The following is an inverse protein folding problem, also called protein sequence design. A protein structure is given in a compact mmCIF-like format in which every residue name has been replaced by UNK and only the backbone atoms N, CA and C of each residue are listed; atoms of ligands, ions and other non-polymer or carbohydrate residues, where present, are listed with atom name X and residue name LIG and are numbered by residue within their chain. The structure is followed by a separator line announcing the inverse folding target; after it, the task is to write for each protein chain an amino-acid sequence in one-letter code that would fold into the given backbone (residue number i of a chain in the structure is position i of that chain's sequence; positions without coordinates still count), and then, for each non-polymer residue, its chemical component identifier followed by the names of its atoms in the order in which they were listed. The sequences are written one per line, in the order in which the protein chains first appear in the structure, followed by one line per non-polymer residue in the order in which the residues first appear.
data_IF_500820231148
#
_entry.id   IF_500820231148
#
_cell.length_a   1.000
_cell.length_b   1.000
_cell.length_c   1.000
_cell.angle_alpha   90.00
_cell.angle_beta   90.00
_cell.angle_gamma   90.00
#
_symmetry.space_group_name_H-M   'P 1'
#
loop_
_entity.id
_entity.type
_entity.pdbx_description
1 polymer ?
#
# COMPACT_ATOMS: atom_id res chain seq x y z
N UNK A 1 2.16 -37.13 -29.28
CA UNK A 1 3.16 -37.20 -27.92
C UNK A 1 3.14 -36.54 -26.67
N UNK A 2 1.74 -37.45 -26.42
CA UNK A 2 2.00 -36.75 -24.71
C UNK A 2 3.27 -36.82 -24.14
N UNK A 3 3.77 -35.90 -23.14
CA UNK A 3 4.76 -35.63 -22.69
C UNK A 3 5.16 -36.63 -21.40
N UNK A 4 6.54 -37.32 -21.28
CA UNK A 4 6.55 -38.07 -19.97
C UNK A 4 5.90 -37.29 -18.99
N UNK A 5 5.31 -38.56 -17.90
CA UNK A 5 4.12 -38.23 -17.07
C UNK A 5 5.45 -36.98 -15.72
N UNK A 6 4.95 -35.95 -15.35
CA UNK A 6 5.96 -35.54 -14.56
C UNK A 6 5.93 -36.18 -13.15
N UNK A 7 6.99 -36.16 -12.30
CA UNK A 7 7.15 -36.68 -11.05
C UNK A 7 6.54 -36.10 -10.17
N UNK A 8 5.48 -36.64 -9.59
CA UNK A 8 4.95 -36.37 -8.99
C UNK A 8 5.58 -36.26 -7.42
N UNK A 9 6.23 -35.22 -7.07
CA UNK A 9 7.02 -35.02 -5.28
C UNK A 9 5.96 -34.97 -4.07
N UNK A 10 4.87 -35.64 -4.39
CA UNK A 10 3.71 -35.01 -3.29
C UNK A 10 2.48 -35.95 -3.44
N UNK A 11 2.19 -36.68 -2.15
CA UNK A 11 1.14 -37.67 -2.46
C UNK A 11 0.30 -37.07 -1.87
N UNK A 12 -1.09 -37.39 -2.07
CA UNK A 12 -2.69 -36.55 -2.17
C UNK A 12 -2.73 -36.28 -0.59
N UNK A 13 -2.43 -37.35 0.46
CA UNK A 13 -2.53 -37.45 1.90
C UNK A 13 -1.83 -36.90 2.07
N UNK A 14 -0.03 -35.93 2.10
CA UNK A 14 0.40 -34.71 2.08
C UNK A 14 0.01 -33.68 1.57
N UNK A 15 -0.61 -33.87 0.56
CA UNK A 15 -1.01 -32.40 -0.17
C UNK A 15 -2.43 -31.88 1.15
N UNK A 16 -2.96 -32.76 1.56
CA UNK A 16 -4.41 -32.58 2.52
C UNK A 16 -3.84 -32.39 3.61
N UNK A 17 -2.73 -32.59 3.87
CA UNK A 17 -1.94 -32.44 5.26
C UNK A 17 -1.26 -30.97 5.42
N UNK A 18 -0.68 -30.77 4.36
CA UNK A 18 -0.33 -29.62 4.04
C UNK A 18 -1.14 -28.22 3.91
N UNK A 19 -1.91 -28.67 3.25
CA UNK A 19 -3.21 -27.58 3.12
C UNK A 19 -4.11 -27.26 4.27
N UNK A 20 -4.13 -28.40 5.43
CA UNK A 20 -4.97 -28.08 6.50
C UNK A 20 -3.33 -27.44 7.61
N UNK A 21 -2.38 -27.81 7.18
CA UNK A 21 -1.35 -26.65 7.95
C UNK A 21 -1.99 -25.28 7.58
N UNK A 22 -1.44 -24.97 6.44
CA UNK A 22 -1.79 -23.61 5.74
C UNK A 22 -3.22 -22.88 6.17
N UNK A 23 -4.41 -23.50 6.27
CA UNK A 23 -5.38 -23.39 6.39
C UNK A 23 -5.82 -23.07 8.21
N UNK A 24 -4.63 -23.91 8.92
CA UNK A 24 -4.51 -23.65 10.46
C UNK A 24 -3.67 -22.26 11.00
N UNK A 25 -2.74 -22.32 10.42
CA UNK A 25 -1.06 -21.28 10.75
C UNK A 25 -1.53 -20.18 10.10
N UNK A 26 -2.41 -19.67 8.72
CA UNK A 26 -2.70 -18.75 7.79
C UNK A 26 -1.46 -17.85 7.65
N UNK A 27 -0.07 -18.21 7.21
CA UNK A 27 1.11 -17.70 7.12
C UNK A 27 0.71 -16.41 5.85
N UNK A 28 0.47 -16.41 5.15
CA UNK A 28 -0.13 -15.58 3.91
C UNK A 28 -1.12 -14.36 4.85
N UNK A 29 -1.76 -14.39 5.69
CA UNK A 29 -2.67 -13.36 6.28
C UNK A 29 -1.53 -11.92 6.97
N UNK A 30 -0.38 -12.35 7.11
CA UNK A 30 0.52 -11.42 7.35
C UNK A 30 0.92 -10.19 6.47
N UNK A 31 1.11 -9.03 7.52
CA UNK A 31 0.91 -8.05 6.86
C UNK A 31 2.38 -7.30 6.68
N UNK A 32 3.41 -8.05 7.32
CA UNK A 32 4.86 -8.00 7.11
C UNK A 32 5.29 -9.24 7.61
N UNK A 33 6.64 -9.65 6.82
CA UNK A 33 7.34 -10.58 7.24
C UNK A 33 6.69 -12.02 7.09
N UNK A 34 6.20 -12.13 5.85
CA UNK A 34 5.58 -13.00 5.22
C UNK A 34 6.39 -14.43 5.39
N UNK A 35 7.66 -14.41 4.89
CA UNK A 35 8.49 -15.33 4.42
C UNK A 35 8.66 -16.03 5.94
N UNK A 36 9.12 -15.60 7.27
CA UNK A 36 9.64 -15.42 8.67
C UNK A 36 8.07 -16.14 8.90
N UNK A 37 6.53 -16.21 8.53
CA UNK A 37 5.63 -17.15 8.75
C UNK A 37 5.36 -18.15 8.52
N UNK A 38 6.30 -18.10 6.99
CA UNK A 38 6.35 -19.79 5.69
C UNK A 38 7.34 -20.40 6.61
N UNK A 39 8.74 -19.60 7.05
CA UNK A 39 9.63 -20.57 7.60
C UNK A 39 9.27 -21.03 8.73
N UNK A 40 8.65 -20.55 9.61
CA UNK A 40 7.73 -21.05 11.25
C UNK A 40 6.81 -22.24 10.76
N UNK A 41 6.45 -21.92 9.58
CA UNK A 41 5.63 -23.17 9.66
C UNK A 41 5.87 -24.47 8.63
N UNK A 42 7.11 -23.82 7.96
CA UNK A 42 8.42 -25.33 7.51
C UNK A 42 8.92 -25.60 8.78
N UNK A 43 9.02 -25.21 9.94
CA UNK A 43 9.78 -25.51 11.13
C UNK A 43 8.96 -26.21 11.84
N UNK A 44 7.62 -26.01 11.61
CA UNK A 44 6.36 -26.89 12.46
C UNK A 44 6.47 -28.18 11.82
N UNK A 45 6.04 -28.10 10.52
CA UNK A 45 6.04 -29.19 9.80
C UNK A 45 7.22 -30.01 9.82
N UNK A 46 8.95 -29.52 9.80
CA UNK A 46 9.55 -30.16 10.51
C UNK A 46 9.46 -30.79 11.35
N UNK A 47 9.35 -30.86 12.43
CA UNK A 47 9.12 -31.06 13.66
C UNK A 47 7.84 -32.00 14.25
N UNK A 48 6.93 -32.00 13.48
CA UNK A 48 5.62 -32.81 13.54
C UNK A 48 5.89 -33.93 13.37
N UNK A 49 5.83 -34.99 13.79
CA UNK A 49 6.49 -36.24 13.72
C UNK A 49 5.13 -36.63 12.79
N UNK A 50 3.90 -36.61 12.64
CA UNK A 50 2.93 -37.06 12.09
C UNK A 50 2.64 -36.28 10.71
N UNK A 51 3.46 -35.10 10.61
CA UNK A 51 3.37 -35.02 8.91
C UNK A 51 4.45 -36.08 8.39
N UNK A 52 4.22 -36.85 7.08
CA UNK A 52 4.57 -37.83 6.08
C UNK A 52 5.80 -37.33 5.45
N UNK A 53 6.88 -36.70 5.94
CA UNK A 53 8.26 -36.04 5.60
C UNK A 53 9.37 -36.93 5.29
N UNK A 54 9.28 -38.39 5.73
CA UNK A 54 10.18 -39.67 5.34
C UNK A 54 9.52 -39.80 3.97
N UNK A 55 8.67 -39.89 3.48
CA UNK A 55 7.88 -40.20 1.87
C UNK A 55 8.61 -38.81 1.07
N UNK A 56 9.15 -38.08 1.47
CA UNK A 56 9.88 -37.07 0.27
C UNK A 56 11.28 -37.31 0.23
N UNK A 57 11.36 -37.86 0.47
CA UNK A 57 13.11 -38.77 -0.12
C UNK A 57 12.68 -40.29 -1.20
N UNK A 58 13.12 -40.39 -2.00
CA UNK A 58 13.19 -40.81 -3.29
C UNK A 58 12.55 -41.96 -3.48
N UNK A 59 12.22 -43.00 -2.07
CA UNK A 59 11.53 -44.35 -2.14
C UNK A 59 9.91 -44.27 -2.01
N UNK A 60 9.42 -43.02 -1.87
CA UNK A 60 7.95 -43.25 -1.70
C UNK A 60 7.55 -43.19 -3.56
N UNK A 61 8.22 -43.03 -4.23
CA UNK A 61 8.04 -43.14 -5.67
C UNK A 61 7.06 -44.13 -5.86
N UNK A 62 6.61 -45.34 -5.42
CA UNK A 62 6.39 -46.91 -5.87
C UNK A 62 4.77 -46.93 -5.43
N UNK A 63 4.20 -46.36 -4.90
CA UNK A 63 2.77 -46.55 -4.11
C UNK A 63 1.58 -45.64 -4.73
N UNK A 64 1.36 -45.19 -5.64
CA UNK A 64 0.43 -45.47 -6.39
C UNK A 64 -0.64 -45.94 -6.49
N UNK A 65 -1.55 -46.56 -5.83
CA UNK A 65 -2.55 -47.28 -6.37
C UNK A 65 -4.17 -46.63 -5.48
N UNK A 66 -4.86 -45.34 -6.23
CA UNK A 66 -6.48 -45.19 -6.77
C UNK A 66 -6.88 -45.51 -5.10
N UNK A 67 -7.83 -44.32 -4.70
CA UNK A 67 -9.37 -44.13 -4.46
C UNK A 67 -9.39 -43.12 -3.89
N UNK A 68 -11.03 -42.06 -4.24
CA UNK A 68 -11.17 -41.37 -4.67
C UNK A 68 -11.40 -40.52 -2.68
N UNK A 69 -10.85 -39.35 -2.50
CA UNK A 69 -11.50 -38.22 -1.63
C UNK A 69 -11.49 -36.88 -1.97
N UNK A 70 -12.56 -36.27 -2.80
CA UNK A 70 -12.46 -35.15 -3.80
C UNK A 70 -13.03 -34.26 -3.16
N UNK A 71 -13.45 -34.23 -1.39
CA UNK A 71 -14.33 -33.05 -0.60
C UNK A 71 -13.83 -32.01 -0.17
N UNK A 72 -12.44 -32.70 0.41
CA UNK A 72 -11.78 -31.89 1.42
C UNK A 72 -10.77 -31.22 1.20
N UNK A 73 -10.19 -31.14 0.02
CA UNK A 73 -9.19 -30.62 -0.75
C UNK A 73 -9.59 -29.50 -1.35
N UNK A 74 -10.86 -29.49 -2.52
CA UNK A 74 -11.54 -28.84 -3.07
C UNK A 74 -12.47 -27.60 -1.69
N UNK A 75 -12.93 -27.96 -0.70
CA UNK A 75 -13.56 -26.98 0.16
C UNK A 75 -12.25 -26.21 1.13
N UNK A 76 -10.99 -26.59 1.50
CA UNK A 76 -10.00 -26.39 1.73
C UNK A 76 -9.62 -25.28 0.79
N UNK A 77 -9.36 -25.66 -0.24
CA UNK A 77 -8.58 -24.80 -1.71
C UNK A 77 -9.45 -23.34 -1.40
N UNK A 78 -10.83 -23.72 -1.70
CA UNK A 78 -11.76 -22.44 -1.76
C UNK A 78 -12.16 -21.68 -0.58
N UNK A 79 -12.27 -22.36 1.29
CA UNK A 79 -11.70 -21.36 1.81
C UNK A 79 -10.12 -20.19 1.94
N UNK A 80 -9.24 -21.25 1.17
CA UNK A 80 -8.25 -20.19 1.17
C UNK A 80 -8.27 -19.31 0.53
N UNK A 81 -8.93 -19.89 -0.83
CA UNK A 81 -9.33 -18.77 -1.46
C UNK A 81 -10.10 -17.69 -1.38
N UNK A 82 -11.09 -17.72 -0.49
CA UNK A 82 -12.18 -16.69 -0.25
C UNK A 82 -11.32 -15.88 1.01
N UNK A 83 -10.20 -16.31 1.89
CA UNK A 83 -9.57 -15.53 2.69
C UNK A 83 -8.12 -14.89 1.82
N UNK A 84 -7.79 -15.00 0.93
CA UNK A 84 -6.45 -14.30 0.14
C UNK A 84 -7.47 -13.56 -0.58
N UNK A 85 -8.57 -13.39 -0.93
CA UNK A 85 -9.39 -12.10 -1.73
C UNK A 85 -9.84 -11.41 -0.28
N UNK A 86 -10.54 -11.75 0.53
CA UNK A 86 -10.68 -10.83 1.71
C UNK A 86 -9.51 -9.86 2.51
N UNK A 87 -8.27 -10.50 2.21
CA UNK A 87 -7.42 -9.83 2.91
C UNK A 87 -6.77 -8.83 1.92
N UNK A 88 -6.59 -9.40 0.61
CA UNK A 88 -6.39 -8.19 -0.46
C UNK A 88 -7.46 -7.56 -0.73
N UNK A 89 -8.60 -7.48 -0.66
CA UNK A 89 -9.63 -6.45 -0.50
C UNK A 89 -9.62 -5.71 1.22
N UNK A 90 -8.90 -5.95 2.40
CA UNK A 90 -8.79 -5.41 3.27
C UNK A 90 -7.74 -4.46 2.93
N UNK A 91 -6.48 -5.05 2.60
CA UNK A 91 -5.40 -4.16 2.28
C UNK A 91 -5.40 -3.43 1.14
N UNK A 92 -6.50 -3.55 0.37
CA UNK A 92 -6.11 -2.43 -0.47
C UNK A 92 -7.20 -0.67 0.20
N UNK A 93 -8.21 -1.34 1.13
CA UNK A 93 -9.41 0.00 1.43
C UNK A 93 -8.15 0.35 2.88
N UNK A 94 -7.13 -0.46 3.64
CA UNK A 94 -6.76 0.33 4.79
C UNK A 94 -5.62 1.10 3.76
N UNK A 95 -4.97 0.88 2.47
CA UNK A 95 -4.34 1.92 1.77
C UNK A 95 -5.12 3.05 1.11
N UNK A 96 -6.76 2.75 1.09
CA UNK A 96 -7.44 3.83 0.19
C UNK A 96 -7.86 5.01 1.14
N UNK A 97 -8.45 4.18 2.25
CA UNK A 97 -8.48 4.78 3.38
C UNK A 97 -6.96 6.19 4.10
N UNK A 98 -6.27 5.73 3.91
CA UNK A 98 -4.72 6.00 4.19
C UNK A 98 -4.32 7.44 3.41
N UNK A 99 -4.82 7.17 1.68
CA UNK A 99 -4.48 8.07 0.39
C UNK A 99 -5.80 9.07 0.92
N UNK A 100 -6.38 8.55 1.32
CA UNK A 100 -7.62 9.64 1.45
C UNK A 100 -7.57 10.66 2.90
N UNK A 101 -7.44 9.37 3.83
CA UNK A 101 -7.01 10.97 5.37
C UNK A 101 -6.08 11.76 4.57
N UNK A 102 -4.77 11.07 3.84
CA UNK A 102 -3.71 12.44 3.70
C UNK A 102 -4.27 13.29 2.93
N UNK A 103 -5.06 13.23 1.66
CA UNK A 103 -5.75 14.24 0.57
C UNK A 103 -6.65 15.30 1.37
N UNK A 104 -7.53 14.45 2.17
CA UNK A 104 -8.03 15.71 2.96
C UNK A 104 -7.15 16.41 3.98
N UNK A 105 -6.66 15.45 4.69
CA UNK A 105 -5.29 16.83 5.45
C UNK A 105 -4.27 17.72 4.91
N UNK A 106 -4.19 17.36 3.31
CA UNK A 106 -3.46 18.50 1.97
C UNK A 106 -4.80 19.57 1.53
N UNK A 107 -5.78 19.36 1.09
CA UNK A 107 -7.15 20.61 1.00
C UNK A 107 -6.63 21.39 2.14
N UNK A 108 -7.11 21.38 3.65
CA UNK A 108 -6.39 22.33 4.37
C UNK A 108 -5.68 23.23 4.26
N UNK A 109 -4.21 23.06 3.80
CA UNK A 109 -3.40 23.97 3.75
C UNK A 109 -3.47 24.54 2.64
N UNK A 110 -4.02 23.97 1.50
CA UNK A 110 -4.14 24.66 0.66
C UNK A 110 -5.21 25.39 0.50
N UNK A 111 -6.13 25.48 1.35
CA UNK A 111 -7.24 26.50 1.15
C UNK A 111 -6.34 27.51 2.12
N UNK A 112 -5.74 27.19 3.08
CA UNK A 112 -5.19 28.34 4.07
C UNK A 112 -3.78 29.25 2.96
N UNK A 113 -3.38 28.25 2.38
CA UNK A 113 -2.70 29.13 1.42
C UNK A 113 -2.95 30.13 0.61
N UNK A 114 -4.10 29.70 0.18
CA UNK A 114 -5.47 30.44 -1.28
C UNK A 114 -5.74 31.59 -0.81
N UNK A 115 -6.27 31.37 0.66
CA UNK A 115 -6.28 32.72 1.66
C UNK A 115 -5.31 33.67 1.69
N UNK A 116 -4.59 33.10 2.27
CA UNK A 116 -2.91 34.01 2.86
C UNK A 116 -3.09 34.57 1.42
N UNK A 117 -2.48 33.98 0.33
CA UNK A 117 -2.24 34.90 -1.31
C UNK A 117 -3.09 35.65 -1.35
N UNK A 118 -4.63 35.64 -1.37
CA UNK A 118 -5.55 36.51 -1.60
C UNK A 118 -5.66 38.09 -0.65
N UNK A 119 -5.39 37.31 0.26
CA UNK A 119 -5.37 38.69 1.23
C UNK A 119 -4.07 39.52 0.95
N UNK A 120 -2.83 38.99 0.46
CA UNK A 120 -1.56 39.27 0.28
C UNK A 120 -1.59 40.51 -0.87
N UNK A 121 -2.89 39.60 -2.15
CA UNK A 121 -3.21 40.77 -3.05
C UNK A 121 -4.06 41.43 -2.87
N UNK A 122 -5.19 41.30 -1.78
CA UNK A 122 -5.72 42.28 -1.71
C UNK A 122 -5.41 43.76 -1.04
N UNK A 123 -4.34 43.47 -0.50
CA UNK A 123 -3.38 44.32 0.67
C UNK A 123 -2.08 44.98 -0.69
N UNK A 124 -1.85 44.27 -1.71
CA UNK A 124 -1.27 45.02 -2.68
C UNK A 124 -2.04 45.63 -3.82
N UNK A 125 -3.01 45.61 -3.96
CA UNK A 125 -3.97 47.09 -4.35
C UNK A 125 -3.51 48.40 -3.98
N UNK A 126 -4.16 48.03 -2.43
CA UNK A 126 -3.96 49.53 -1.64
C UNK A 126 -2.76 49.90 -1.36
N UNK A 127 -1.34 49.01 -1.32
CA UNK A 127 -0.34 49.80 -1.53
C UNK A 127 0.31 50.36 -2.91
N UNK A 128 -0.46 50.25 -3.65
CA UNK A 128 -0.29 50.78 -4.82
C UNK A 128 -0.85 52.28 -5.05
N UNK A 129 -2.05 52.74 -4.82
CA UNK A 129 -2.64 53.89 -4.86
C UNK A 129 -1.98 54.90 -3.85
N UNK A 130 -1.13 54.15 -2.45
CA UNK A 130 -0.58 54.82 -1.39
C UNK A 130 0.77 55.52 -1.81
N UNK A 131 1.74 54.33 -2.64
CA UNK A 131 2.74 54.87 -3.33
C UNK A 131 2.71 55.68 -4.58
N UNK A 132 1.60 55.68 -5.28
CA UNK A 132 1.43 56.91 -6.44
C UNK A 132 1.26 58.26 -5.88
N UNK A 133 0.51 58.22 -4.66
CA UNK A 133 0.28 59.42 -3.94
C UNK A 133 1.58 60.17 -2.97
N UNK A 134 2.01 59.45 -2.86
CA UNK A 134 3.85 59.87 -2.15
C UNK A 134 4.60 59.94 -3.61
N UNK A 135 4.42 59.48 -4.86
CA UNK A 135 5.51 59.84 -5.79
C UNK A 135 4.72 61.48 -6.61
N UNK A 136 3.59 62.02 -6.36
CA UNK A 136 3.49 62.57 -7.00
C UNK A 136 3.62 63.79 -5.90
N UNK A 137 2.93 63.88 -4.52
CA UNK A 137 3.88 64.71 -3.52
C UNK A 137 4.99 65.14 -3.54
N UNK A 138 6.08 64.19 -3.97
CA UNK A 138 7.66 64.18 -4.24
C UNK A 138 8.16 64.91 -4.99
N UNK A 139 7.45 64.65 -6.30
CA UNK A 139 7.27 65.96 -7.70
C UNK A 139 7.17 67.22 -7.49
N UNK A 140 6.13 67.21 -7.12
CA UNK A 140 5.46 68.61 -6.47
C UNK A 140 6.39 69.70 -5.90
N UNK A 141 6.99 68.51 -4.56
CA UNK A 141 7.80 69.33 -4.02
C UNK A 141 9.07 69.46 -4.22
N UNK A 142 9.38 69.24 -5.80
CA UNK A 142 10.81 68.83 -6.30
C UNK A 142 10.18 70.29 -7.59
N UNK A 143 9.42 70.54 -7.74
CA UNK A 143 8.74 71.45 -8.94
C UNK A 143 8.88 72.69 -7.95
N UNK A 144 8.92 72.66 -6.88
CA UNK A 144 8.75 74.29 -5.61
C UNK A 144 10.09 74.98 -5.35
N UNK A 145 11.17 73.50 -5.24
CA UNK A 145 11.73 73.85 -5.07
C UNK A 145 13.37 74.37 -6.56
N UNK A 146 12.82 73.77 -7.61
CA UNK A 146 13.51 74.61 -8.68
C UNK A 146 13.00 75.85 -8.73
N UNK A 147 11.90 76.01 -8.71
CA UNK A 147 11.27 77.35 -9.10
C UNK A 147 11.94 78.40 -7.89
N UNK A 148 11.62 77.77 -6.83
CA UNK A 148 12.52 78.81 -5.56
C UNK A 148 14.24 79.32 -6.04
N UNK A 149 14.29 78.13 -6.42
CA UNK A 149 15.46 77.90 -6.94
C UNK A 149 16.14 79.01 -8.16
N UNK A 150 15.12 79.10 -8.92
CA UNK A 150 15.20 80.06 -10.38
C UNK A 150 14.93 81.76 -10.09
N UNK A 151 14.29 81.89 -8.81
CA UNK A 151 13.49 82.64 -8.95
C UNK A 151 14.75 83.96 -7.70
N UNK A 152 15.97 82.80 -7.41
CA UNK A 152 17.22 84.01 -6.67
C UNK A 152 18.09 84.23 -7.60
#
# INVERSE_FOLDING_TARGET
MAGAPRRKNFTDDEDLALLRKIHADRPFLRQRGIMAAWKALATKLVADENFPRNKLTEESAKASGVDEDESEKVILLDDLVAMLDDHAAKTAAAKETGLRKRERGEETPLVARRLAMESLKESGGDSTLVKKRKETELKDLLITLKDKKLAE
#
